data_IF_103565397581
#
_entry.id   IF_103565397581
#
_cell.length_a   1.000
_cell.length_b   1.000
_cell.length_c   1.000
_cell.angle_alpha   90.00
_cell.angle_beta   90.00
_cell.angle_gamma   90.00
#
_symmetry.space_group_name_H-M   'P 1'
#
loop_
_entity.id
_entity.type
_entity.pdbx_description
1 polymer ?
#
# COMPACT_ATOMS: atom_id res chain seq x y z
N UNK A 1 6.43 -23.00 -61.58
CA UNK A 1 7.93 -23.16 -61.46
C UNK A 1 7.54 -24.38 -60.50
N UNK A 2 8.56 -25.67 -61.00
CA UNK A 2 8.58 -26.53 -60.84
C UNK A 2 10.41 -26.77 -59.34
N UNK A 3 10.09 -26.13 -58.04
CA UNK A 3 10.90 -26.00 -57.33
C UNK A 3 11.96 -27.39 -56.53
N UNK A 4 12.65 -27.95 -57.10
CA UNK A 4 12.95 -29.13 -56.99
C UNK A 4 13.05 -29.50 -55.51
N UNK A 5 13.39 -30.92 -55.14
CA UNK A 5 12.72 -31.33 -54.24
C UNK A 5 13.77 -30.76 -52.98
N UNK A 6 15.25 -30.48 -53.48
CA UNK A 6 15.75 -29.67 -52.68
C UNK A 6 15.87 -28.15 -52.21
N UNK A 7 15.13 -27.70 -52.98
CA UNK A 7 14.85 -26.43 -53.06
C UNK A 7 13.10 -26.26 -51.87
N UNK A 8 12.90 -27.60 -51.98
CA UNK A 8 11.08 -27.73 -51.05
C UNK A 8 11.45 -27.71 -49.33
N UNK A 9 13.09 -28.72 -49.38
CA UNK A 9 13.37 -29.49 -48.56
C UNK A 9 14.16 -27.95 -47.63
N UNK A 10 15.02 -26.95 -48.59
CA UNK A 10 15.64 -25.86 -47.86
C UNK A 10 14.49 -25.34 -46.81
N UNK A 11 13.16 -24.74 -47.78
CA UNK A 11 12.41 -24.11 -47.61
C UNK A 11 11.75 -24.39 -46.79
N UNK A 12 11.27 -25.88 -46.27
CA UNK A 12 11.12 -26.42 -44.77
C UNK A 12 11.76 -26.45 -43.64
N UNK A 13 13.17 -26.29 -44.38
CA UNK A 13 14.40 -26.62 -43.01
C UNK A 13 14.29 -24.72 -42.47
N UNK A 14 14.01 -23.65 -43.31
CA UNK A 14 14.16 -22.23 -42.97
C UNK A 14 12.87 -21.93 -42.29
N UNK A 15 11.67 -22.59 -42.56
CA UNK A 15 10.89 -22.18 -41.86
C UNK A 15 10.73 -22.85 -40.77
N UNK A 16 10.93 -23.96 -40.26
CA UNK A 16 11.38 -24.62 -39.30
C UNK A 16 12.24 -24.05 -38.09
N UNK A 17 13.54 -23.71 -38.88
CA UNK A 17 14.48 -22.74 -37.71
C UNK A 17 13.63 -21.41 -37.59
N UNK A 18 12.83 -20.82 -38.42
CA UNK A 18 12.23 -19.20 -37.95
C UNK A 18 11.28 -19.88 -37.15
N UNK A 19 10.72 -21.02 -36.86
CA UNK A 19 9.33 -21.38 -35.74
C UNK A 19 10.08 -21.73 -34.71
N UNK A 20 11.14 -22.14 -34.78
CA UNK A 20 12.07 -22.65 -33.76
C UNK A 20 12.84 -21.25 -33.22
N UNK A 21 13.18 -20.43 -33.80
CA UNK A 21 13.25 -18.94 -33.49
C UNK A 21 12.15 -18.47 -32.53
N UNK A 22 11.41 -18.18 -33.46
CA UNK A 22 10.36 -17.36 -32.97
C UNK A 22 9.54 -18.13 -31.26
N UNK A 23 9.48 -19.85 -31.22
CA UNK A 23 9.14 -20.16 -30.41
C UNK A 23 9.79 -20.09 -28.80
N UNK A 24 11.41 -19.92 -29.07
CA UNK A 24 12.30 -19.82 -28.66
C UNK A 24 12.36 -18.21 -27.72
N UNK A 25 12.01 -17.47 -29.07
CA UNK A 25 11.66 -16.15 -28.50
C UNK A 25 10.64 -15.74 -27.61
N UNK A 26 9.45 -16.62 -28.04
CA UNK A 26 8.09 -16.65 -27.34
C UNK A 26 8.46 -17.30 -25.89
N UNK A 27 9.34 -18.43 -25.78
CA UNK A 27 9.62 -19.02 -24.71
C UNK A 27 10.16 -18.05 -23.76
N UNK A 28 11.02 -17.21 -24.13
CA UNK A 28 11.27 -16.05 -23.36
C UNK A 28 10.85 -15.08 -23.24
N UNK A 29 9.72 -14.63 -23.98
CA UNK A 29 8.90 -13.53 -23.99
C UNK A 29 7.70 -13.88 -22.96
N UNK A 30 7.25 -15.19 -23.00
CA UNK A 30 5.77 -15.52 -22.48
C UNK A 30 6.42 -16.45 -20.85
N UNK A 31 6.74 -15.90 -20.11
CA UNK A 31 6.71 -16.50 -18.56
C UNK A 31 6.16 -15.84 -17.95
N UNK A 32 4.70 -16.10 -17.80
CA UNK A 32 3.88 -16.09 -16.80
C UNK A 32 4.24 -16.20 -15.47
N UNK A 33 5.25 -15.20 -14.53
CA UNK A 33 6.11 -15.34 -13.56
C UNK A 33 7.95 -15.14 -14.04
N UNK A 34 7.85 -13.89 -14.39
CA UNK A 34 9.63 -13.60 -14.22
C UNK A 34 10.39 -13.86 -12.98
N UNK A 35 10.65 -14.58 -13.13
CA UNK A 35 11.86 -15.84 -12.78
C UNK A 35 13.27 -14.33 -13.04
N UNK A 36 13.22 -13.41 -11.91
CA UNK A 36 14.49 -12.61 -12.16
C UNK A 36 15.44 -13.58 -11.66
N UNK A 37 15.87 -13.90 -12.53
CA UNK A 37 17.84 -15.09 -11.83
C UNK A 37 18.31 -13.55 -11.03
N UNK A 38 17.96 -13.85 -9.68
CA UNK A 38 19.04 -12.91 -9.11
C UNK A 38 19.97 -13.35 -8.32
N UNK A 39 21.29 -13.87 -9.90
CA UNK A 39 22.87 -14.41 -8.85
C UNK A 39 22.74 -12.85 -8.18
N UNK A 40 23.13 -13.42 -6.58
CA UNK A 40 23.45 -12.32 -5.67
C UNK A 40 25.30 -12.69 -6.31
N UNK A 41 25.88 -11.79 -6.86
CA UNK A 41 27.09 -10.96 -7.04
C UNK A 41 27.11 -10.13 -5.61
N UNK A 42 27.67 -10.29 -4.27
CA UNK A 42 28.11 -9.51 -3.36
C UNK A 42 28.79 -8.30 -3.76
N UNK A 43 27.90 -7.29 -4.12
CA UNK A 43 28.73 -5.87 -3.92
C UNK A 43 27.24 -5.06 -3.18
N UNK A 44 27.26 -4.46 -2.48
CA UNK A 44 26.73 -3.52 -1.95
C UNK A 44 26.25 -2.15 -2.30
N UNK A 45 24.88 -1.93 -2.91
CA UNK A 45 24.51 -0.78 -2.85
C UNK A 45 23.48 -1.17 -3.33
N UNK A 46 22.39 -0.71 -2.46
CA UNK A 46 20.62 -0.95 -2.60
C UNK A 46 19.92 -1.57 -3.46
N UNK A 47 19.18 -2.63 -2.89
CA UNK A 47 18.52 -3.30 -3.64
C UNK A 47 17.12 -2.90 -4.18
N UNK A 48 16.79 -1.78 -4.12
CA UNK A 48 15.29 -1.39 -3.93
C UNK A 48 15.69 0.01 -5.09
N UNK A 49 15.01 -0.58 -6.30
CA UNK A 49 14.91 0.40 -6.88
C UNK A 49 13.61 1.90 -6.76
N UNK A 50 14.01 3.54 -6.95
CA UNK A 50 13.06 4.49 -7.32
C UNK A 50 11.96 3.77 -7.23
N UNK A 51 11.84 3.51 -8.12
CA UNK A 51 10.05 3.00 -9.11
C UNK A 51 9.62 2.21 -7.89
N UNK A 52 9.82 1.24 -7.33
CA UNK A 52 9.39 0.17 -5.95
C UNK A 52 9.41 1.51 -4.78
N UNK A 53 9.97 2.09 -4.47
CA UNK A 53 9.93 2.82 -3.31
C UNK A 53 9.00 3.71 -3.48
N UNK A 54 8.20 4.37 -4.97
CA UNK A 54 7.53 5.36 -5.10
C UNK A 54 6.03 4.79 -5.35
N UNK A 55 6.25 3.30 -5.44
CA UNK A 55 4.88 2.30 -5.27
C UNK A 55 4.62 2.57 -4.14
N UNK A 56 5.28 2.29 -2.90
CA UNK A 56 5.60 2.29 -1.24
C UNK A 56 4.85 3.71 -0.88
N UNK A 57 5.33 4.45 -1.48
CA UNK A 57 5.02 5.86 -0.69
C UNK A 57 3.93 6.76 -1.51
N UNK A 58 3.13 6.21 -2.40
CA UNK A 58 2.24 6.88 -3.76
C UNK A 58 1.05 6.83 -2.56
N UNK A 59 0.14 8.10 -3.25
CA UNK A 59 -0.62 8.06 -2.18
C UNK A 59 -2.02 7.20 -2.16
N UNK A 60 -2.74 7.01 -1.35
CA UNK A 60 -3.92 5.75 -1.35
C UNK A 60 -4.34 6.30 -2.43
N UNK A 61 -5.39 7.85 -2.71
CA UNK A 61 -5.46 8.02 -3.85
C UNK A 61 -5.47 9.68 -3.82
N UNK A 62 -6.46 10.51 -5.11
CA UNK A 62 -6.25 11.85 -5.35
C UNK A 62 -7.51 12.12 -5.24
N UNK A 63 -7.97 12.97 -4.43
CA UNK A 63 -9.24 13.90 -4.03
C UNK A 63 -8.90 14.71 -5.01
N UNK A 64 -9.74 14.83 -6.54
CA UNK A 64 -10.16 16.73 -7.00
C UNK A 64 -11.15 17.17 -6.98
N UNK A 65 -10.70 18.58 -6.76
CA UNK A 65 -12.07 19.48 -6.75
C UNK A 65 -12.05 20.22 -8.06
N UNK A 66 -12.76 20.03 -8.67
CA UNK A 66 -13.19 20.86 -9.87
C UNK A 66 -14.12 22.68 -10.00
N UNK A 67 -13.82 23.32 -10.88
CA UNK A 67 -14.12 24.27 -10.75
C UNK A 67 -15.78 24.54 -10.80
N UNK A 68 -16.35 23.52 -11.17
CA UNK A 68 -18.21 23.14 -11.39
C UNK A 68 -18.03 23.04 -9.57
N UNK A 69 -17.54 22.48 -8.89
CA UNK A 69 -18.11 21.87 -7.48
C UNK A 69 -17.71 20.55 -7.38
N UNK A 70 -17.27 19.54 -8.49
CA UNK A 70 -17.62 18.55 -8.40
C UNK A 70 -15.93 17.86 -7.76
N UNK A 71 -16.30 16.75 -6.92
CA UNK A 71 -15.24 15.89 -6.04
C UNK A 71 -15.16 14.72 -7.26
N UNK A 72 -13.74 14.08 -7.34
CA UNK A 72 -13.39 13.19 -7.97
C UNK A 72 -12.63 12.28 -7.61
N UNK A 73 -13.05 11.10 -6.76
CA UNK A 73 -11.80 10.56 -6.31
C UNK A 73 -10.42 8.98 -6.67
N UNK A 74 -9.43 9.43 -7.10
CA UNK A 74 -8.93 8.68 -7.85
C UNK A 74 -7.82 7.78 -7.16
N UNK A 75 -8.41 6.67 -7.24
CA UNK A 75 -7.24 5.52 -6.67
C UNK A 75 -6.13 4.89 -7.10
N UNK A 76 -6.31 5.09 -8.46
CA UNK A 76 -5.02 5.44 -9.48
C UNK A 76 -4.12 7.27 -8.87
N UNK A 77 -2.97 6.88 -8.05
CA UNK A 77 -1.97 7.89 -8.12
C UNK A 77 -1.10 8.02 -8.32
N UNK A 78 -0.69 6.85 -9.26
CA UNK A 78 1.02 6.70 -9.55
C UNK A 78 1.56 7.76 -10.86
N UNK A 79 0.70 7.96 -11.98
CA UNK A 79 1.48 8.92 -12.63
C UNK A 79 1.59 10.40 -12.04
N UNK A 80 0.33 10.84 -11.24
CA UNK A 80 0.44 12.30 -10.94
C UNK A 80 1.29 12.59 -9.55
N UNK A 81 2.17 11.57 -9.04
CA UNK A 81 3.09 11.08 -7.75
C UNK A 81 4.05 11.13 -8.11
N UNK A 82 4.17 10.37 -9.61
CA UNK A 82 5.75 10.36 -9.95
C UNK A 82 5.90 11.60 -10.54
N UNK A 83 5.15 12.58 -11.34
CA UNK A 83 5.30 13.41 -12.22
C UNK A 83 5.93 14.66 -11.41
N UNK A 84 5.17 14.37 -9.92
CA UNK A 84 5.16 15.87 -9.02
C UNK A 84 6.11 15.68 -7.99
N UNK A 85 6.64 14.17 -7.68
CA UNK A 85 7.56 13.69 -6.56
C UNK A 85 8.44 14.70 -6.49
N UNK A 86 9.66 15.46 -7.42
CA UNK A 86 10.58 15.86 -6.98
C UNK A 86 10.25 16.91 -6.91
N UNK A 87 9.21 17.95 -7.26
CA UNK A 87 9.07 19.50 -7.04
C UNK A 87 8.18 18.71 -5.45
N UNK A 88 7.14 18.05 -5.45
CA UNK A 88 7.26 17.86 -3.54
C UNK A 88 7.91 17.43 -2.83
N UNK A 89 9.49 17.23 -3.16
CA UNK A 89 11.27 17.26 -1.94
C UNK A 89 11.15 17.96 -2.30
N UNK A 90 11.77 18.84 -3.58
CA UNK A 90 12.20 20.25 -3.45
C UNK A 90 11.35 21.10 -2.03
N UNK A 91 10.28 21.11 -2.59
CA UNK A 91 9.23 22.20 -1.88
C UNK A 91 9.43 21.12 0.30
N UNK A 92 9.57 20.45 0.35
CA UNK A 92 9.98 19.97 1.51
C UNK A 92 11.32 20.12 2.09
N UNK A 93 12.24 19.83 1.58
CA UNK A 93 13.24 20.81 1.46
C UNK A 93 12.97 21.56 2.08
N UNK A 94 12.56 22.87 1.35
CA UNK A 94 12.32 24.73 1.24
C UNK A 94 11.77 24.75 2.99
N UNK A 95 10.96 23.93 3.17
CA UNK A 95 10.52 24.48 4.47
C UNK A 95 10.92 24.16 5.70
N UNK A 96 12.19 24.26 6.07
CA UNK A 96 13.05 24.75 6.15
C UNK A 96 13.80 26.35 6.54
N UNK A 97 12.91 27.00 6.14
CA UNK A 97 13.16 28.55 5.58
C UNK A 97 11.73 29.37 5.63
N UNK A 98 10.99 28.81 4.79
CA UNK A 98 10.13 29.55 4.46
C UNK A 98 8.37 29.28 5.24
N UNK A 99 8.53 29.24 6.40
CA UNK A 99 7.77 28.79 7.07
C UNK A 99 6.51 28.45 6.86
N UNK A 100 5.99 27.35 7.47
CA UNK A 100 4.39 26.82 7.68
C UNK A 100 3.47 27.58 8.66
N UNK A 101 2.39 27.88 8.18
CA UNK A 101 1.72 28.79 9.12
C UNK A 101 0.67 27.19 9.76
N UNK A 102 0.20 27.55 11.10
CA UNK A 102 -0.49 26.88 11.13
C UNK A 102 -1.78 27.17 10.74
N UNK A 103 -3.18 26.99 10.49
CA UNK A 103 -4.25 27.18 9.87
C UNK A 103 -5.67 26.17 10.45
N UNK A 104 -6.33 26.74 11.29
CA UNK A 104 -7.54 26.30 11.93
C UNK A 104 -8.44 25.85 10.77
N UNK A 105 -9.30 24.43 11.15
CA UNK A 105 -10.39 23.74 10.79
C UNK A 105 -11.13 24.24 9.24
N UNK A 106 -11.85 25.28 9.84
CA UNK A 106 -13.07 26.13 9.03
C UNK A 106 -11.83 26.63 7.61
N UNK A 107 -10.53 27.43 7.27
CA UNK A 107 -9.97 28.01 6.49
C UNK A 107 -9.60 26.45 5.62
N UNK A 108 -8.72 25.66 6.59
CA UNK A 108 -8.55 24.43 5.68
C UNK A 108 -9.74 23.75 4.83
N UNK A 109 -11.14 24.08 5.17
CA UNK A 109 -12.90 23.44 4.89
C UNK A 109 -12.60 24.53 3.64
N UNK A 110 -12.51 25.70 3.42
CA UNK A 110 -12.60 26.87 2.58
C UNK A 110 -11.80 26.57 1.65
N UNK A 111 -10.30 26.12 1.34
CA UNK A 111 -9.51 25.54 0.61
C UNK A 111 -10.24 24.21 -0.21
N UNK A 112 -10.66 23.30 0.81
CA UNK A 112 -11.17 22.15 -0.04
C UNK A 112 -12.52 22.41 -1.23
N UNK A 113 -12.51 23.53 -0.78
CA UNK A 113 -13.77 24.17 -1.68
C UNK A 113 -13.72 24.52 -3.22
N UNK A 114 -12.49 24.83 -3.08
CA UNK A 114 -11.64 25.46 -4.27
C UNK A 114 -11.21 24.20 -5.45
N UNK A 115 -10.89 24.56 -6.28
CA UNK A 115 -10.46 23.75 -7.46
C UNK A 115 -8.63 23.31 -6.83
N UNK A 116 -8.61 22.10 -6.74
CA UNK A 116 -8.09 21.33 -6.11
C UNK A 116 -7.47 20.04 -6.57
N UNK A 117 -6.11 19.71 -6.42
CA UNK A 117 -6.08 17.98 -6.26
C UNK A 117 -5.42 17.80 -4.86
N UNK A 118 -5.27 16.82 -3.56
CA UNK A 118 -5.41 16.68 -2.25
C UNK A 118 -4.97 15.07 -2.71
N UNK A 119 -3.80 14.62 -2.06
CA UNK A 119 -3.14 13.43 -2.34
C UNK A 119 -3.30 13.11 -0.36
N UNK A 120 -3.94 11.77 -0.51
CA UNK A 120 -4.42 11.06 0.87
C UNK A 120 -3.18 9.88 0.72
N UNK A 121 -2.91 10.11 2.23
CA UNK A 121 -1.67 8.79 2.19
C UNK A 121 -2.88 7.77 3.71
N UNK A 122 -2.14 6.65 3.23
CA UNK A 122 -2.73 5.44 4.48
C UNK A 122 -2.45 5.48 6.07
N UNK A 123 -1.12 6.09 6.13
CA UNK A 123 -0.43 6.67 6.99
C UNK A 123 -0.11 7.74 6.96
N UNK A 124 1.12 8.31 8.09
CA UNK A 124 1.61 9.62 8.87
C UNK A 124 2.89 9.28 7.85
N UNK A 125 3.79 9.78 6.78
CA UNK A 125 4.80 9.91 6.06
C UNK A 125 5.79 11.20 6.81
N UNK A 126 6.82 10.83 7.52
CA UNK A 126 7.94 11.65 7.75
C UNK A 126 8.52 12.39 6.17
N UNK A 127 8.76 14.14 6.42
CA UNK A 127 9.21 14.24 5.17
C UNK A 127 10.65 14.25 4.58
N UNK A 128 11.61 13.67 5.94
CA UNK A 128 12.74 13.66 5.71
C UNK A 128 13.40 12.00 5.31
N UNK A 129 11.77 11.46 5.68
CA UNK A 129 12.39 9.74 4.97
C UNK A 129 11.45 9.51 3.43
N UNK A 130 10.51 10.31 3.32
CA UNK A 130 10.32 10.29 2.06
C UNK A 130 11.24 11.15 1.03
N UNK A 131 11.91 12.13 1.58
CA UNK A 131 12.96 12.65 0.80
C UNK A 131 14.72 11.79 0.59
N UNK A 132 14.54 11.39 1.49
CA UNK A 132 15.83 10.35 1.26
C UNK A 132 16.01 8.87 0.66
N UNK A 133 14.91 8.64 0.96
CA UNK A 133 14.57 7.45 0.38
C UNK A 133 14.21 7.20 -0.97
N UNK A 134 13.47 8.34 -1.66
CA UNK A 134 13.55 8.85 -3.10
C UNK A 134 14.49 9.26 -3.47
N UNK A 135 15.62 10.22 -2.15
CA UNK A 135 16.04 10.75 -3.40
C UNK A 135 17.82 10.32 -3.58
N UNK A 136 17.99 10.84 -4.87
CA UNK A 136 19.30 10.60 -5.59
C UNK A 136 21.14 11.15 -4.80
N UNK A 137 20.29 11.81 -4.08
CA UNK A 137 21.68 12.45 -3.35
C UNK A 137 21.80 12.74 -1.90
N UNK A 138 22.17 12.57 -0.84
CA UNK A 138 22.07 12.56 0.61
C UNK A 138 23.04 14.45 0.22
N UNK A 139 21.43 15.38 -0.33
CA UNK A 139 22.33 16.72 0.55
C UNK A 139 22.12 17.19 1.59
N UNK A 140 23.27 17.68 1.83
CA UNK A 140 23.95 18.54 3.44
C UNK A 140 22.85 19.23 3.50
N UNK A 141 21.74 19.57 3.23
CA UNK A 141 20.82 20.23 3.64
C UNK A 141 19.24 19.64 4.34
N UNK A 142 19.81 18.14 4.42
CA UNK A 142 18.28 17.62 5.08
C UNK A 142 18.86 17.29 6.51
N UNK A 143 19.91 17.77 7.27
CA UNK A 143 20.44 18.07 8.35
C UNK A 143 19.54 19.12 9.26
N UNK A 144 19.53 20.31 7.99
CA UNK A 144 19.14 21.50 8.47
C UNK A 144 17.53 21.43 8.77
N UNK A 145 16.99 20.50 7.74
CA UNK A 145 15.13 20.91 7.68
C UNK A 145 14.81 20.20 8.62
N UNK A 146 13.85 20.37 9.08
CA UNK A 146 12.91 20.06 10.54
C UNK A 146 11.68 19.38 10.12
N UNK A 147 12.22 17.52 10.50
CA UNK A 147 10.98 16.53 9.78
C UNK A 147 9.36 17.05 10.46
N UNK A 148 8.76 16.58 9.28
CA UNK A 148 7.53 17.01 9.56
C UNK A 148 7.01 15.68 9.16
N UNK A 149 5.90 15.66 9.80
CA UNK A 149 4.76 14.21 9.67
C UNK A 149 3.91 14.77 8.90
N UNK A 150 3.35 14.17 7.85
CA UNK A 150 1.82 14.25 7.35
C UNK A 150 1.50 13.41 6.84
N UNK A 151 0.03 13.37 6.62
CA UNK A 151 -1.38 12.10 6.45
C UNK A 151 -1.53 13.11 4.49
N UNK A 152 -2.25 14.20 4.48
CA UNK A 152 -2.78 14.74 3.02
C UNK A 152 -1.54 15.93 2.63
N UNK A 153 -1.45 16.36 1.52
CA UNK A 153 -0.82 17.14 0.68
C UNK A 153 -1.88 17.69 -0.43
N UNK A 154 -2.15 19.27 -0.10
CA UNK A 154 -3.62 19.91 -0.78
C UNK A 154 -2.88 20.59 -1.77
N UNK A 155 -2.66 20.85 -2.48
CA UNK A 155 -2.31 21.56 -3.94
C UNK A 155 -3.75 22.57 -4.41
N UNK A 156 -3.45 23.38 -4.26
CA UNK A 156 -4.69 24.46 -4.79
C UNK A 156 -4.03 25.25 -6.21
N UNK A 157 -4.60 26.16 -6.78
CA UNK A 157 -4.60 26.94 -7.89
C UNK A 157 -3.22 27.74 -7.65
N UNK A 158 -2.58 28.40 -8.35
CA UNK A 158 -1.55 29.45 -8.16
C UNK A 158 -0.51 28.64 -7.30
N UNK A 159 -0.13 27.51 -7.30
CA UNK A 159 0.87 27.26 -6.45
C UNK A 159 0.37 26.68 -4.71
N UNK A 160 -0.43 27.29 -4.57
CA UNK A 160 -1.39 26.72 -3.37
C UNK A 160 -0.84 25.81 -2.76
N UNK A 161 -0.21 25.57 -1.36
CA UNK A 161 -0.07 24.40 -0.65
C UNK A 161 -0.28 24.11 0.57
N UNK A 162 -1.29 22.91 1.25
CA UNK A 162 -1.42 23.01 2.79
C UNK A 162 -1.00 21.51 3.45
N UNK A 163 -0.39 21.32 4.32
CA UNK A 163 -0.47 20.10 4.38
C UNK A 163 -1.03 19.79 5.79
N UNK A 164 -1.78 18.34 6.13
CA UNK A 164 -2.41 17.74 7.63
C UNK A 164 -1.83 16.71 7.86
N UNK A 165 -1.32 17.28 9.07
CA UNK A 165 -0.73 15.72 9.86
C UNK A 165 -1.88 15.71 11.77
N UNK A 166 -1.52 15.12 12.22
CA UNK A 166 -1.76 14.65 13.47
C UNK A 166 -2.05 15.78 14.40
N UNK A 167 -1.56 17.17 13.97
CA UNK A 167 -1.43 18.52 15.00
C UNK A 167 -2.44 19.22 14.50
N UNK A 168 -2.95 19.39 13.04
CA UNK A 168 -4.02 20.11 12.50
C UNK A 168 -2.99 20.05 11.15
N UNK A 169 -3.63 21.30 10.35
CA UNK A 169 -3.47 21.92 9.11
C UNK A 169 -2.53 23.12 9.33
N UNK A 170 -1.71 23.03 7.98
CA UNK A 170 -0.21 24.42 7.76
C UNK A 170 -0.45 24.32 6.60
N UNK A 171 -0.60 25.76 6.15
CA UNK A 171 -0.51 26.41 5.13
C UNK A 171 0.74 26.91 4.71
N UNK A 172 1.78 26.23 3.78
CA UNK A 172 2.87 26.78 3.38
C UNK A 172 2.80 28.87 2.39
N UNK A 173 3.57 29.49 3.63
CA UNK A 173 3.57 31.26 3.16
C UNK A 173 4.29 31.04 1.68
N UNK A 174 4.89 30.28 1.22
CA UNK A 174 5.38 30.30 -0.08
C UNK A 174 4.22 29.94 -1.47
N UNK A 175 4.78 29.31 -2.74
CA UNK A 175 4.28 28.60 -3.98
C UNK A 175 4.80 27.96 -3.78
N UNK A 176 4.22 26.46 -4.17
CA UNK A 176 4.51 25.13 -4.79
C UNK A 176 4.95 25.44 -6.90
N UNK A 177 6.20 26.12 -6.52
CA UNK A 177 6.48 26.50 -8.48
C UNK A 177 6.77 25.37 -9.42
N UNK A 178 6.37 24.90 -9.84
CA UNK A 178 6.59 24.00 -11.17
C UNK A 178 5.21 22.76 -11.29
N UNK A 179 3.98 23.15 -10.09
CA UNK A 179 3.04 22.61 -10.15
C UNK A 179 2.04 23.28 -10.72
N UNK A 180 1.50 22.70 -11.88
CA UNK A 180 0.05 23.19 -12.32
C UNK A 180 -0.74 22.01 -12.60
N UNK A 181 -1.99 22.07 -11.65
CA UNK A 181 -3.11 21.26 -11.46
C UNK A 181 -4.31 21.87 -12.37
N UNK A 182 -4.13 22.81 -13.26
CA UNK A 182 -5.47 23.05 -13.82
C UNK A 182 -5.66 21.93 -15.28
N UNK A 183 -4.54 21.99 -15.95
CA UNK A 183 -4.84 21.00 -16.70
C UNK A 183 -4.63 19.25 -16.66
N UNK A 184 -4.48 18.97 -15.13
CA UNK A 184 -4.61 17.92 -14.64
C UNK A 184 -6.09 17.68 -14.04
N UNK A 185 -7.24 18.72 -13.28
CA UNK A 185 -8.02 18.60 -13.16
C UNK A 185 -9.14 18.81 -14.30
N UNK A 186 -8.27 19.67 -15.13
CA UNK A 186 -9.54 19.14 -16.67
C UNK A 186 -9.51 17.72 -17.51
N UNK A 187 -7.93 17.29 -17.53
CA UNK A 187 -7.72 16.21 -17.80
C UNK A 187 -8.89 15.03 -16.73
N UNK A 188 -8.30 14.87 -15.89
CA UNK A 188 -9.71 14.09 -14.95
C UNK A 188 -11.23 14.17 -15.18
N UNK A 189 -11.75 15.38 -15.53
CA UNK A 189 -12.96 15.89 -15.60
C UNK A 189 -13.53 15.25 -16.81
N UNK A 190 -12.45 15.26 -17.93
CA UNK A 190 -12.73 14.38 -19.26
C UNK A 190 -12.62 12.83 -19.59
N UNK A 191 -12.37 12.59 -18.32
CA UNK A 191 -11.95 11.20 -18.57
C UNK A 191 -13.63 10.80 -17.46
N UNK A 192 -14.78 11.69 -17.14
CA UNK A 192 -15.38 11.51 -16.65
C UNK A 192 -15.03 10.67 -15.81
N UNK A 193 -14.61 10.48 -14.37
CA UNK A 193 -14.63 9.38 -13.20
C UNK A 193 -15.62 10.01 -12.26
N UNK A 194 -15.87 8.65 -11.26
CA UNK A 194 -16.86 8.35 -10.63
C UNK A 194 -16.89 9.79 -9.67
N UNK A 195 -18.36 10.38 -9.80
CA UNK A 195 -18.60 11.64 -8.73
C UNK A 195 -18.80 10.87 -7.32
N UNK A 196 -18.01 12.43 -6.48
CA UNK A 196 -18.13 11.77 -4.74
C UNK A 196 -18.84 13.12 -4.51
N UNK A 197 -19.37 13.10 -3.24
CA UNK A 197 -20.10 13.51 -2.64
C UNK A 197 -19.44 14.02 -0.94
N UNK A 198 -19.68 15.20 -0.79
CA UNK A 198 -18.84 15.48 0.62
C UNK A 198 -19.86 14.84 1.48
N UNK A 199 -20.11 14.02 2.93
CA UNK A 199 -20.82 14.07 3.99
C UNK A 199 -21.89 15.14 4.98
N UNK A 200 -20.48 16.00 4.80
CA UNK A 200 -20.70 17.77 5.34
C UNK A 200 -21.29 18.11 4.01
N UNK A 201 -21.12 18.36 3.17
CA UNK A 201 -21.78 19.39 2.06
C UNK A 201 -23.37 18.60 1.98
N UNK A 202 -23.67 17.34 2.00
CA UNK A 202 -25.01 16.59 2.09
C UNK A 202 -25.78 16.82 3.04
N UNK A 203 -25.02 16.35 4.04
CA UNK A 203 -25.74 16.25 5.54
C UNK A 203 -25.60 17.13 6.91
N UNK A 204 -24.47 18.41 6.54
CA UNK A 204 -24.29 18.62 7.78
C UNK A 204 -23.38 17.98 8.60
N UNK A 205 -22.92 16.92 8.20
CA UNK A 205 -21.67 16.21 9.22
C UNK A 205 -20.56 17.21 9.72
N UNK A 206 -20.15 16.90 10.94
CA UNK A 206 -18.59 17.56 11.32
C UNK A 206 -17.22 16.88 10.73
N UNK A 207 -17.24 15.73 9.97
CA UNK A 207 -16.31 15.30 8.79
C UNK A 207 -16.61 15.20 7.43
N UNK A 208 -15.11 15.80 6.90
CA UNK A 208 -15.19 15.34 5.30
C UNK A 208 -14.91 14.71 4.93
N UNK A 209 -15.58 13.49 4.83
CA UNK A 209 -15.99 12.12 4.19
C UNK A 209 -16.70 12.20 2.95
N UNK A 210 -15.98 11.45 2.22
CA UNK A 210 -16.19 11.55 0.82
C UNK A 210 -16.91 10.14 0.23
N UNK A 211 -18.24 10.29 -0.02
CA UNK A 211 -18.81 8.97 -0.74
C UNK A 211 -19.34 9.05 -2.15
N UNK A 212 -19.22 8.04 -2.66
CA UNK A 212 -20.04 7.73 -3.77
C UNK A 212 -21.14 8.21 -4.34
N UNK A 213 -21.43 9.09 -5.05
CA UNK A 213 -22.63 9.61 -5.69
C UNK A 213 -23.93 8.28 -6.44
N UNK A 214 -23.76 7.69 -7.60
CA UNK A 214 -24.23 6.90 -7.96
C UNK A 214 -23.57 5.83 -8.98
N UNK A 215 -21.96 5.15 -8.08
CA UNK A 215 -21.49 5.01 -8.76
C UNK A 215 -20.93 2.91 -8.56
N UNK A 216 -20.43 2.65 -9.19
CA UNK A 216 -19.94 0.67 -8.70
C UNK A 216 -18.25 1.09 -8.35
N UNK A 217 -18.40 0.21 -7.36
CA UNK A 217 -16.75 -0.06 -7.14
C UNK A 217 -16.54 -1.39 -7.72
N UNK A 218 -15.64 -1.40 -9.02
CA UNK A 218 -14.91 -1.97 -9.75
C UNK A 218 -14.30 -3.23 -8.67
N UNK A 219 -14.40 -4.56 -8.84
CA UNK A 219 -14.02 -5.25 -7.55
C UNK A 219 -13.85 -6.60 -8.41
N UNK A 220 -12.36 -6.88 -8.71
CA UNK A 220 -11.82 -8.19 -8.85
C UNK A 220 -12.32 -9.05 -8.07
N UNK A 221 -12.68 -10.65 -8.36
CA UNK A 221 -12.81 -11.53 -8.06
C UNK A 221 -11.80 -12.27 -7.73
N UNK A 222 -10.95 -12.56 -6.79
CA UNK A 222 -9.56 -13.19 -6.81
C UNK A 222 -9.66 -14.11 -5.95
N UNK A 223 -8.76 -15.19 -6.07
CA UNK A 223 -8.67 -16.29 -5.07
C UNK A 223 -7.14 -15.82 -4.16
N UNK A 224 -7.39 -15.76 -3.23
CA UNK A 224 -5.75 -15.82 -2.94
C UNK A 224 -5.63 -17.40 -2.10
N UNK A 225 -4.74 -17.80 -2.05
CA UNK A 225 -3.76 -18.93 -1.54
C UNK A 225 -2.77 -19.35 -0.73
N UNK A 226 -2.32 -20.01 0.08
CA UNK A 226 -1.00 -20.36 1.50
C UNK A 226 -0.11 -20.29 0.66
N UNK A 227 0.74 -19.33 0.56
CA UNK A 227 1.78 -19.53 -0.84
C UNK A 227 3.17 -20.16 -0.45
N UNK A 228 3.01 -20.85 1.13
CA UNK A 228 4.08 -22.04 1.31
C UNK A 228 3.64 -23.06 1.17
N UNK A 229 2.42 -23.93 1.19
CA UNK A 229 1.67 -25.11 0.71
C UNK A 229 1.98 -25.92 -0.16
N UNK A 230 2.74 -25.27 -1.04
CA UNK A 230 3.27 -25.99 -2.73
C UNK A 230 4.28 -25.50 -2.39
N UNK A 231 4.81 -24.99 -1.95
CA UNK A 231 6.63 -25.08 -2.41
C UNK A 231 7.14 -26.07 -2.35
N UNK A 232 8.10 -26.67 -3.16
CA UNK A 232 8.58 -27.29 -3.17
C UNK A 232 9.97 -27.82 -2.18
N UNK A 233 10.77 -28.51 -1.64
CA UNK A 233 11.71 -28.08 -1.20
C UNK A 233 13.09 -27.31 -1.08
N UNK A 234 13.21 -27.21 -2.74
CA UNK A 234 14.23 -26.45 -3.51
C UNK A 234 13.67 -24.96 -2.51
N UNK A 235 12.66 -24.63 -2.91
CA UNK A 235 12.44 -22.80 -2.44
C UNK A 235 12.28 -22.80 -1.28
N UNK A 236 12.13 -23.62 -0.26
CA UNK A 236 11.72 -23.61 1.42
C UNK A 236 13.46 -23.29 1.71
N UNK A 237 14.04 -24.06 1.29
CA UNK A 237 15.75 -24.25 1.08
C UNK A 237 16.70 -22.61 0.74
N UNK A 238 16.07 -22.14 -0.72
CA UNK A 238 16.48 -20.89 -0.82
C UNK A 238 15.54 -20.04 0.21
N UNK A 239 15.07 -19.66 0.75
CA UNK A 239 13.92 -18.80 1.49
C UNK A 239 15.03 -19.04 2.61
N UNK A 240 15.35 -20.39 3.45
CA UNK A 240 16.21 -20.08 4.20
C UNK A 240 17.87 -19.84 4.29
N UNK A 241 18.66 -20.10 3.05
CA UNK A 241 19.37 -19.20 2.78
C UNK A 241 19.30 -17.78 2.48
N UNK A 242 18.64 -17.07 2.30
CA UNK A 242 18.21 -15.90 1.69
C UNK A 242 18.17 -15.41 3.37
N UNK A 243 17.13 -15.58 3.95
CA UNK A 243 16.87 -15.41 5.41
C UNK A 243 17.92 -15.34 6.46
N UNK A 244 19.15 -16.51 6.12
CA UNK A 244 19.79 -16.54 7.41
C UNK A 244 20.80 -16.22 6.70
N UNK A 245 20.84 -16.00 5.65
CA UNK A 245 22.62 -15.17 4.68
C UNK A 245 23.64 -16.50 5.21
N UNK A 246 23.72 -17.59 4.94
CA UNK A 246 24.55 -18.26 4.71
C UNK A 246 24.21 -19.56 3.66
N UNK A 247 25.14 -20.27 3.38
CA UNK A 247 24.73 -21.75 2.92
C UNK A 247 24.57 -22.68 2.92
N UNK A 248 23.31 -23.16 2.68
CA UNK A 248 22.64 -24.56 3.10
C UNK A 248 23.56 -25.48 3.93
N UNK A 249 24.33 -25.94 3.44
CA UNK A 249 25.40 -26.82 3.87
C UNK A 249 25.78 -26.58 5.21
N UNK A 250 25.65 -25.07 6.32
CA UNK A 250 25.69 -24.65 7.40
C UNK A 250 24.06 -24.49 8.17
N UNK A 251 23.27 -24.86 7.26
CA UNK A 251 21.80 -24.40 8.15
C UNK A 251 20.97 -25.82 8.52
N UNK A 252 20.83 -25.70 9.96
CA UNK A 252 20.17 -27.04 10.81
C UNK A 252 18.56 -26.73 9.93
N UNK A 253 17.87 -27.95 9.98
CA UNK A 253 16.78 -28.33 9.72
C UNK A 253 16.04 -28.93 11.09
N UNK A 254 14.93 -28.85 11.57
CA UNK A 254 14.17 -29.19 12.52
C UNK A 254 12.76 -28.87 11.79
N UNK A 255 12.02 -30.81 12.11
CA UNK A 255 10.62 -30.53 11.31
C UNK A 255 9.68 -31.02 12.44
N UNK A 256 8.99 -30.06 12.77
CA UNK A 256 7.79 -30.66 13.78
C UNK A 256 6.47 -30.47 13.64
N UNK A 257 5.61 -31.44 13.48
CA UNK A 257 4.18 -31.40 12.80
C UNK A 257 4.15 -30.53 11.93
N UNK A 258 3.30 -29.37 11.78
CA UNK A 258 2.94 -28.35 11.27
C UNK A 258 3.93 -27.15 10.60
N UNK A 259 5.80 -27.34 11.29
CA UNK A 259 6.08 -26.43 11.71
C UNK A 259 7.80 -26.67 10.99
N UNK A 260 8.13 -26.72 9.79
CA UNK A 260 9.38 -26.49 9.33
C UNK A 260 10.30 -25.06 9.73
N UNK A 261 11.49 -25.18 10.61
CA UNK A 261 12.54 -24.41 10.95
C UNK A 261 14.22 -24.69 10.37
N UNK A 262 14.27 -23.50 10.23
CA UNK A 262 15.44 -23.71 9.74
C UNK A 262 16.57 -22.78 10.73
N UNK A 263 17.62 -23.24 10.69
CA UNK A 263 18.57 -22.42 12.25
C UNK A 263 19.60 -22.24 11.61
N UNK A 264 20.74 -21.22 11.87
CA UNK A 264 22.24 -20.86 11.76
C UNK A 264 22.69 -19.57 12.56
N UNK A 265 23.62 -20.37 13.37
CA UNK A 265 23.95 -19.63 15.07
C UNK A 265 22.89 -18.99 15.99
N UNK A 266 22.48 -17.95 16.07
CA UNK A 266 21.44 -16.88 16.66
C UNK A 266 20.41 -16.81 15.63
N UNK A 267 20.03 -17.17 14.11
CA UNK A 267 19.13 -16.71 13.71
C UNK A 267 18.49 -18.10 13.42
N UNK A 268 16.80 -17.77 13.06
CA UNK A 268 15.80 -19.06 12.61
C UNK A 268 14.90 -18.49 11.86
N UNK A 269 14.67 -18.96 11.28
CA UNK A 269 13.62 -18.99 9.86
C UNK A 269 12.25 -19.72 10.18
N UNK A 270 11.34 -20.16 10.30
CA UNK A 270 9.93 -20.72 10.66
C UNK A 270 8.92 -20.91 9.99
N UNK A 271 8.88 -21.61 9.06
CA UNK A 271 7.51 -21.61 7.76
C UNK A 271 5.86 -22.87 8.61
N UNK A 272 5.49 -22.24 8.40
CA UNK A 272 4.32 -22.96 9.31
C UNK A 272 3.43 -23.48 8.49
N UNK A 273 2.68 -24.43 8.51
CA UNK A 273 1.27 -25.08 7.35
C UNK A 273 0.04 -23.89 7.37
N UNK A 274 0.14 -23.18 8.11
CA UNK A 274 -0.51 -21.96 8.05
C UNK A 274 -0.54 -20.84 6.94
N UNK A 275 0.73 -20.82 6.87
CA UNK A 275 1.11 -19.64 5.46
C UNK A 275 1.57 -18.86 6.15
N UNK A 276 2.32 -18.97 7.47
CA UNK A 276 2.95 -18.04 8.07
C UNK A 276 4.92 -18.12 8.28
N UNK A 277 5.09 -17.32 8.39
CA UNK A 277 6.56 -17.12 8.19
C UNK A 277 7.16 -16.47 9.51
N UNK A 278 8.29 -17.07 9.98
CA UNK A 278 8.56 -15.97 11.15
C UNK A 278 9.88 -16.18 11.01
N UNK A 279 11.31 -15.23 10.93
CA UNK A 279 12.28 -14.58 10.83
C UNK A 279 12.70 -13.79 12.08
N UNK A 280 14.16 -15.17 13.43
CA UNK A 280 14.45 -14.28 14.02
C UNK A 280 15.75 -13.86 14.17
N UNK A 281 16.44 -12.67 14.91
CA UNK A 281 17.77 -13.13 15.04
C UNK A 281 18.33 -12.70 16.68
N UNK A 282 18.71 -13.24 17.14
CA UNK A 282 18.99 -13.32 18.80
C UNK A 282 20.26 -12.77 19.13
N UNK A 283 20.76 -12.15 18.12
CA UNK A 283 21.64 -11.11 18.29
C UNK A 283 21.21 -9.92 18.65
N UNK A 284 21.57 -9.10 19.75
CA UNK A 284 21.31 -7.88 20.57
C UNK A 284 21.50 -6.34 19.24
N UNK A 285 21.01 -6.08 19.18
CA UNK A 285 21.50 -4.08 18.47
C UNK A 285 22.84 -4.05 19.04
N UNK A 286 23.49 -3.72 18.29
CA UNK A 286 24.49 -2.50 18.56
C UNK A 286 24.53 -1.26 18.78
N UNK A 287 23.76 -0.35 18.14
CA UNK A 287 23.47 1.12 18.15
C UNK A 287 22.75 1.38 19.28
N UNK A 288 22.78 2.33 20.54
CA UNK A 288 21.87 2.31 21.59
C UNK A 288 20.81 3.59 20.58
N UNK A 289 21.40 4.47 19.87
CA UNK A 289 20.70 5.32 19.47
C UNK A 289 19.90 5.34 18.09
N UNK A 290 18.50 5.38 18.21
CA UNK A 290 17.70 5.10 17.23
C UNK A 290 17.94 6.06 16.08
N UNK A 291 17.51 5.58 14.65
CA UNK A 291 17.55 6.29 13.34
C UNK A 291 16.60 5.79 12.74
N UNK A 292 15.30 6.13 12.57
CA UNK A 292 14.31 5.70 11.84
C UNK A 292 14.21 6.14 10.48
N UNK A 293 15.26 6.80 9.77
CA UNK A 293 15.48 6.38 8.43
C UNK A 293 16.28 5.03 7.92
N UNK A 294 17.66 4.84 9.02
CA UNK A 294 18.27 3.60 8.64
C UNK A 294 17.24 2.39 8.59
N UNK A 295 16.43 2.63 9.99
CA UNK A 295 15.82 1.50 10.19
C UNK A 295 14.39 1.06 9.17
N UNK A 296 13.74 2.32 8.67
CA UNK A 296 12.53 1.79 7.49
C UNK A 296 13.78 1.43 6.40
N UNK A 297 14.97 2.02 5.59
CA UNK A 297 15.45 1.67 4.49
C UNK A 297 16.02 -0.33 4.87
N UNK A 298 16.49 -0.43 6.22
CA UNK A 298 16.75 -2.12 6.27
C UNK A 298 15.45 -2.78 6.06
N UNK A 299 14.69 -2.35 6.90
CA UNK A 299 13.44 -3.32 6.67
C UNK A 299 12.76 -3.21 5.38
N UNK A 300 12.63 -2.23 4.63
CA UNK A 300 12.47 -2.14 3.05
C UNK A 300 13.22 -3.13 2.37
N UNK A 301 14.68 -2.79 2.54
CA UNK A 301 15.82 -3.96 2.11
C UNK A 301 15.67 -4.85 2.25
N UNK A 302 15.46 -5.46 3.59
CA UNK A 302 15.42 -6.73 4.05
C UNK A 302 13.80 -7.45 3.12
N UNK A 303 12.41 -6.63 2.88
CA UNK A 303 11.54 -7.40 2.46
C UNK A 303 11.77 -7.29 1.07
N UNK A 304 12.59 -6.55 0.42
CA UNK A 304 12.75 -6.88 -0.99
C UNK A 304 13.84 -8.02 -1.29
N UNK A 305 14.53 -7.99 -0.36
CA UNK A 305 15.93 -9.17 -0.78
C UNK A 305 15.43 -10.41 -0.62
N UNK A 306 14.63 -10.46 0.00
CA UNK A 306 13.38 -11.99 0.69
C UNK A 306 12.54 -12.16 -0.18
N UNK A 307 10.83 -11.47 -0.40
CA UNK A 307 9.57 -12.03 -0.90
C UNK A 307 10.05 -11.13 -2.64
N UNK A 308 10.91 -10.04 -2.77
CA UNK A 308 10.64 -9.24 -3.94
C UNK A 308 9.31 -8.20 -3.16
N UNK A 309 9.85 -6.87 -3.87
CA UNK A 309 8.60 -6.07 -3.70
C UNK A 309 7.40 -6.70 -4.86
N UNK A 310 6.65 -6.34 -3.96
CA UNK A 310 5.15 -6.44 -4.95
C UNK A 310 4.88 -5.17 -4.81
N UNK A 311 4.38 -4.87 -6.60
CA UNK A 311 4.06 -3.48 -6.51
C UNK A 311 2.93 -2.47 -6.24
N UNK A 312 2.32 -3.76 -4.89
CA UNK A 312 0.40 -3.02 -4.60
C UNK A 312 0.96 -3.35 -2.76
N UNK A 313 2.60 -3.32 -2.62
CA UNK A 313 2.93 -3.04 -1.06
C UNK A 313 2.90 -1.88 -0.53
N UNK A 314 2.72 -1.42 0.68
CA UNK A 314 2.23 -0.42 1.21
C UNK A 314 2.31 -0.53 2.95
N UNK A 315 2.88 0.82 2.75
CA UNK A 315 3.00 0.88 4.67
C UNK A 315 1.71 1.54 5.62
N UNK A 316 1.38 0.49 6.08
CA UNK A 316 0.13 0.89 6.78
C UNK A 316 -0.26 0.61 8.31
N UNK A 317 1.51 1.11 8.80
CA UNK A 317 1.77 1.23 10.40
C UNK A 317 2.93 1.36 10.53
N UNK A 318 3.57 2.42 10.96
CA UNK A 318 4.79 2.53 12.12
C UNK A 318 4.90 2.68 13.51
N UNK A 319 5.09 2.21 14.43
CA UNK A 319 5.54 2.20 15.52
C UNK A 319 7.06 2.10 16.42
N UNK A 320 6.93 2.67 17.17
CA UNK A 320 8.41 3.00 18.28
C UNK A 320 8.11 1.85 19.02
N UNK A 321 9.21 0.94 19.16
CA UNK A 321 9.70 0.20 19.95
C UNK A 321 10.80 0.35 20.65
N UNK A 322 10.95 -0.03 21.50
CA UNK A 322 12.16 -0.15 22.96
C UNK A 322 12.34 -1.35 23.30
N UNK A 323 14.05 -2.46 23.44
CA UNK A 323 14.06 -3.77 23.82
C UNK A 323 15.33 -3.29 24.25
N UNK A 324 15.37 -3.46 25.72
CA UNK A 324 16.50 -3.35 26.67
C UNK A 324 17.27 -2.06 26.55
N UNK A 325 16.81 -1.22 26.48
CA UNK A 325 17.87 0.54 26.31
C UNK A 325 17.94 0.63 24.63
N UNK A 326 17.89 -0.13 24.00
CA UNK A 326 17.62 0.15 22.12
C UNK A 326 16.36 0.43 22.09
N UNK A 327 16.41 1.67 20.70
CA UNK A 327 14.85 1.96 20.70
C UNK A 327 15.09 1.73 19.26
N UNK A 328 13.73 1.39 18.69
CA UNK A 328 13.70 1.00 17.24
C UNK A 328 12.33 1.46 16.87
N UNK A 329 12.05 0.20 15.42
CA UNK A 329 10.44 0.93 14.98
C UNK A 329 9.79 -0.89 14.55
N UNK A 330 8.80 -0.60 14.72
CA UNK A 330 7.83 -1.78 13.91
C UNK A 330 7.20 -1.46 13.05
N UNK A 331 7.33 -2.11 11.54
CA UNK A 331 7.08 -1.18 10.50
C UNK A 331 6.04 -2.77 10.18
N UNK A 332 4.76 -2.35 9.87
CA UNK A 332 3.54 -2.94 9.51
C UNK A 332 3.50 -2.51 7.83
N UNK A 333 3.19 -3.71 6.61
CA UNK A 333 3.09 -3.38 5.80
C UNK A 333 2.16 -4.21 5.40
N UNK A 334 1.32 -3.81 4.37
CA UNK A 334 -0.68 -5.09 3.73
C UNK A 334 0.09 -4.43 2.15
N UNK A 335 -0.81 -5.68 1.21
CA UNK A 335 -0.73 -5.37 -0.07
C UNK A 335 -1.97 -4.56 -0.83
N UNK A 336 -2.16 -3.93 -1.66
CA UNK A 336 -3.47 -3.73 -2.50
C UNK A 336 -3.68 -4.63 -3.43
N UNK A 337 -4.67 -4.70 -3.98
CA UNK A 337 -5.40 -5.18 -4.98
C UNK A 337 -6.37 -4.15 -5.82
N UNK A 338 -5.62 -3.53 -7.34
CA UNK A 338 -6.74 -3.01 -7.94
C UNK A 338 -6.64 -1.46 -7.34
N UNK A 339 -5.78 -0.89 -6.40
CA UNK A 339 -5.45 -0.14 -5.43
C UNK A 339 -6.61 -0.13 -4.18
N UNK A 340 -7.01 -0.98 -3.87
CA UNK A 340 -7.94 -1.51 -2.85
C UNK A 340 -6.98 -2.16 -1.84
N UNK A 341 -6.85 -1.53 -0.64
CA UNK A 341 -6.45 -2.23 0.49
C UNK A 341 -6.88 -3.21 0.76
N UNK A 342 -5.63 -4.63 1.06
CA UNK A 342 -6.50 -5.84 1.69
C UNK A 342 -6.12 -6.15 2.79
N UNK A 343 -7.19 -6.24 4.11
CA UNK A 343 -7.43 -6.12 5.26
C UNK A 343 -7.19 -7.66 5.25
N UNK A 344 -6.30 -8.14 6.48
CA UNK A 344 -6.26 -9.34 6.89
C UNK A 344 -7.18 -9.79 8.27
N UNK A 345 -8.44 -10.62 8.15
CA UNK A 345 -9.15 -10.43 9.02
C UNK A 345 -8.54 -10.63 10.37
N UNK A 346 -7.23 -11.68 10.41
CA UNK A 346 -7.00 -12.78 11.89
C UNK A 346 -5.52 -11.87 12.51
N UNK A 347 -4.94 -10.88 11.87
CA UNK A 347 -3.71 -10.24 11.69
C UNK A 347 -4.19 -9.20 11.69
N UNK A 348 -2.68 -8.41 12.09
CA UNK A 348 -2.63 -6.40 12.10
C UNK A 348 -1.98 -6.09 10.55
N UNK A 349 -1.28 -6.95 10.10
CA UNK A 349 -1.04 -6.72 9.10
C UNK A 349 -0.29 -7.99 8.21
N UNK A 350 -0.18 -8.11 6.88
CA UNK A 350 0.85 -8.92 5.97
C UNK A 350 1.98 -9.20 6.49
N UNK A 351 2.92 -8.02 6.64
CA UNK A 351 3.94 -7.91 6.90
C UNK A 351 4.37 -7.23 7.86
N UNK A 352 5.46 -7.69 9.03
CA UNK A 352 5.84 -6.83 10.43
C UNK A 352 6.94 -6.89 10.40
N UNK A 353 7.97 -6.19 10.58
CA UNK A 353 9.82 -6.10 10.59
C UNK A 353 9.86 -5.19 11.76
N UNK A 354 10.65 -5.88 12.49
CA UNK A 354 11.12 -5.10 13.45
C UNK A 354 12.45 -4.67 13.48
N UNK A 355 13.04 -3.65 13.15
CA UNK A 355 14.34 -3.06 12.94
C UNK A 355 14.79 -1.72 13.70
N UNK A 356 16.46 -1.80 14.46
CA UNK A 356 17.20 -1.34 15.16
C UNK A 356 18.00 -0.79 14.13
N UNK A 357 18.04 0.25 13.49
CA UNK A 357 18.99 1.32 12.70
C UNK A 357 19.18 0.14 11.52
N UNK A 358 20.48 -0.11 10.79
CA UNK A 358 20.85 -1.16 10.04
C UNK A 358 20.76 -2.87 10.60
N UNK A 359 19.88 -2.78 11.31
CA UNK A 359 19.41 -4.40 12.01
C UNK A 359 18.32 -4.79 12.34
N UNK A 360 17.80 -6.41 11.27
CA UNK A 360 16.70 -6.70 11.71
C UNK A 360 16.77 -7.69 12.70
N UNK A 361 16.10 -7.27 13.60
CA UNK A 361 15.94 -8.00 15.08
C UNK A 361 14.63 -9.51 14.73
N UNK A 362 13.25 -9.25 14.25
CA UNK A 362 11.90 -10.06 13.72
C UNK A 362 11.78 -9.26 12.42
N UNK A 363 11.30 -10.48 11.60
CA UNK A 363 10.47 -10.35 10.58
C UNK A 363 9.04 -11.57 10.91
N UNK A 364 8.24 -10.90 10.04
CA UNK A 364 6.99 -12.09 10.06
C UNK A 364 5.84 -11.65 8.89
N UNK A 365 5.65 -12.65 8.54
CA UNK A 365 4.96 -12.94 7.54
C UNK A 365 3.90 -13.55 6.78
N UNK A 366 2.31 -12.57 6.93
CA UNK A 366 1.78 -13.90 6.13
C UNK A 366 1.84 -14.39 4.79
N UNK A 367 2.31 -15.52 4.70
CA UNK A 367 2.93 -15.50 2.70
C UNK A 367 1.68 -16.05 2.39
N UNK A 368 0.57 -15.33 1.58
CA UNK A 368 -0.49 -15.81 0.68
C UNK A 368 0.09 -14.72 -0.58
N UNK A 369 -0.67 -15.48 -2.08
CA UNK A 369 -0.83 -14.82 -2.94
C UNK A 369 -1.88 -15.14 -3.71
N UNK A 370 -1.96 -14.43 -4.53
CA UNK A 370 -2.98 -14.78 -5.97
C UNK A 370 -3.07 -16.18 -6.72
N UNK A 371 -3.95 -17.39 -6.56
CA UNK A 371 -3.88 -18.16 -7.36
C UNK A 371 -3.49 -17.89 -9.02
N UNK A 372 -2.45 -18.37 -9.30
CA UNK A 372 -1.93 -18.31 -10.61
C UNK A 372 -3.24 -18.47 -12.09
N UNK A 373 -3.93 -18.45 -12.19
CA UNK A 373 -5.09 -18.56 -13.05
C UNK A 373 -6.70 -18.51 -12.29
N UNK A 374 -6.62 -16.89 -12.12
CA UNK A 374 -7.65 -16.39 -11.73
C UNK A 374 -8.59 -16.02 -12.76
N UNK A 375 -9.44 -16.74 -13.17
CA UNK A 375 -10.89 -16.15 -13.48
C UNK A 375 -11.04 -14.96 -13.10
N UNK A 376 -10.68 -13.57 -14.51
CA UNK A 376 -10.57 -12.77 -14.42
C UNK A 376 -12.03 -12.20 -14.29
N UNK A 377 -12.53 -12.05 -13.56
CA UNK A 377 -14.13 -11.28 -13.55
C UNK A 377 -14.42 -10.06 -12.93
N UNK A 378 -14.36 -8.81 -13.31
CA UNK A 378 -14.50 -7.99 -12.82
C UNK A 378 -16.14 -7.74 -12.33
N UNK A 379 -16.26 -7.81 -11.10
CA UNK A 379 -17.95 -7.41 -10.65
C UNK A 379 -18.37 -5.83 -9.90
N UNK A 380 -18.84 -4.83 -11.02
CA UNK A 380 -19.33 -3.91 -10.62
C UNK A 380 -20.57 -3.95 -9.40
N UNK A 381 -19.70 -3.58 -8.01
CA UNK A 381 -20.88 -3.79 -6.89
C UNK A 381 -21.36 -2.01 -6.39
N UNK A 382 -22.47 -1.61 -6.76
CA UNK A 382 -22.98 -0.51 -6.21
C UNK A 382 -23.41 -0.66 -4.49
N UNK A 383 -22.22 0.40 -3.80
CA UNK A 383 -22.63 0.21 -2.09
C UNK A 383 -23.89 1.71 -1.93
N UNK A 384 -24.70 0.40 -1.04
CA UNK A 384 -25.82 1.38 -0.43
C UNK A 384 -25.37 2.98 0.28
N UNK A 385 -26.32 3.36 0.15
CA UNK A 385 -26.13 4.75 1.11
C UNK A 385 -26.03 5.02 2.26
N UNK A 386 -24.87 5.92 2.72
CA UNK A 386 -24.89 6.02 4.35
C UNK A 386 -26.50 6.05 5.24
N UNK A 387 -27.12 6.40 4.76
CA UNK A 387 -28.76 6.18 5.13
C UNK A 387 -28.94 4.20 5.83
N UNK A 388 -29.07 3.60 4.51
CA UNK A 388 -28.42 2.21 4.79
C UNK A 388 -27.89 1.47 5.08
N UNK A 389 -26.67 1.94 5.54
CA UNK A 389 -25.61 1.52 6.26
C UNK A 389 -25.88 1.63 8.05
N UNK A 390 -26.27 3.24 8.00
CA UNK A 390 -26.61 3.54 9.76
C UNK A 390 -27.89 2.79 10.13
N UNK A 391 -28.55 2.37 9.19
CA UNK A 391 -30.41 1.71 9.53
C UNK A 391 -29.57 0.38 9.77
N UNK A 392 -28.95 -0.40 9.02
CA UNK A 392 -28.34 -1.46 9.41
C UNK A 392 -27.32 -1.79 10.30
N UNK A 393 -26.04 -0.69 10.52
CA UNK A 393 -25.74 -0.71 12.28
C UNK A 393 -26.62 -0.64 13.20
N UNK A 394 -27.36 -0.17 13.27
CA UNK A 394 -28.15 0.31 14.64
C UNK A 394 -29.02 -0.99 14.75
N UNK A 395 -29.90 -1.42 13.70
CA UNK A 395 -30.43 -2.51 13.48
C UNK A 395 -29.42 -4.04 13.81
N UNK A 396 -28.37 -4.14 13.82
CA UNK A 396 -27.48 -5.65 14.21
C UNK A 396 -27.04 -5.22 14.91
N UNK A 397 -26.83 -3.79 15.56
CA UNK A 397 -26.53 -3.74 17.09
C UNK A 397 -27.34 -3.88 17.90
N UNK A 398 -28.15 -4.08 17.94
CA UNK A 398 -29.66 -3.72 18.46
C UNK A 398 -30.29 -2.36 19.18
N UNK A 399 -29.47 -1.38 18.66
CA UNK A 399 -29.62 0.10 19.32
C UNK A 399 -31.18 0.66 18.22
N UNK A 400 -31.71 1.07 19.17
CA UNK A 400 -33.34 1.59 19.55
C UNK A 400 -32.72 3.67 18.67
N UNK A 401 -33.20 3.60 17.70
CA UNK A 401 -33.01 4.87 17.04
C UNK A 401 -34.67 5.73 17.90
N UNK A 402 -34.18 6.59 18.58
CA UNK A 402 -34.73 7.12 19.02
C UNK A 402 -35.20 8.36 18.61
N UNK A 403 -34.29 9.16 17.65
CA UNK A 403 -34.78 10.75 16.61
C UNK A 403 -33.43 9.95 15.49
N UNK A 404 -34.01 9.93 14.60
CA UNK A 404 -33.78 9.06 13.01
C UNK A 404 -32.50 10.35 12.85
N UNK A 405 -32.97 11.26 12.55
CA UNK A 405 -32.27 12.76 11.90
C UNK A 405 -30.94 13.32 13.26
N UNK A 406 -31.19 13.35 14.33
CA UNK A 406 -30.05 13.72 15.51
C UNK A 406 -28.93 12.17 15.48
N UNK A 407 -29.66 11.11 15.78
CA UNK A 407 -28.83 10.15 15.21
C UNK A 407 -28.18 9.67 13.99
N UNK A 408 -28.79 9.97 13.25
CA UNK A 408 -27.78 9.71 12.02
C UNK A 408 -26.93 10.94 11.76
N UNK A 409 -27.00 11.89 12.31
CA UNK A 409 -26.04 13.01 12.08
C UNK A 409 -24.92 12.86 13.00
N UNK A 410 -25.39 12.08 14.19
CA UNK A 410 -24.29 11.66 15.43
C UNK A 410 -23.55 10.73 15.15
N UNK A 411 -23.94 9.93 14.38
CA UNK A 411 -23.17 8.56 13.40
C UNK A 411 -22.08 8.74 12.60
N UNK A 412 -22.78 10.32 11.38
CA UNK A 412 -21.93 10.60 10.16
C UNK A 412 -20.94 11.69 11.30
N UNK A 413 -20.75 12.25 12.36
CA UNK A 413 -20.03 12.55 12.59
C UNK A 413 -18.92 12.12 13.71
N UNK A 414 -19.29 10.57 14.12
CA UNK A 414 -18.25 10.02 14.31
C UNK A 414 -17.04 9.06 12.99
N UNK A 415 -18.07 8.66 11.72
CA UNK A 415 -17.09 8.46 11.05
C UNK A 415 -15.85 9.25 10.68
N UNK A 416 -14.97 8.49 10.54
CA UNK A 416 -13.91 9.29 9.81
C UNK A 416 -13.04 9.58 9.15
N UNK A 417 -13.44 8.33 8.22
CA UNK A 417 -13.34 7.16 6.84
C UNK A 417 -14.48 6.26 6.27
N UNK A 418 -14.50 6.14 4.97
CA UNK A 418 -15.53 4.96 4.85
C UNK A 418 -14.55 4.83 3.34
N UNK A 419 -14.24 3.86 3.05
CA UNK A 419 -13.36 3.62 1.67
C UNK A 419 -13.81 1.96 1.61
N UNK A 420 -13.49 1.74 0.32
CA UNK A 420 -13.66 0.19 -0.55
C UNK A 420 -12.05 -0.54 -0.21
N UNK A 421 -12.36 -2.08 0.50
CA UNK A 421 -11.12 -2.64 0.75
C UNK A 421 -11.45 -4.13 0.75
N UNK A 422 -10.28 -5.00 0.14
CA UNK A 422 -11.09 -6.38 0.44
C UNK A 422 -10.35 -6.88 1.49
N UNK A 423 -11.19 -8.02 2.25
CA UNK A 423 -10.85 -8.56 3.41
C UNK A 423 -10.45 -9.71 2.94
N UNK A 424 -9.50 -10.37 3.49
CA UNK A 424 -8.68 -11.63 3.62
C UNK A 424 -8.85 -12.68 4.90
N UNK A 425 -9.14 -13.78 4.58
CA UNK A 425 -8.30 -14.78 5.69
C UNK A 425 -8.03 -15.78 5.73
N UNK A 426 -7.78 -16.41 5.86
CA UNK A 426 -7.12 -18.11 6.51
C UNK A 426 -8.04 -18.78 5.83
N UNK A 427 -7.37 -19.95 5.34
CA UNK A 427 -7.98 -20.93 4.15
C UNK A 427 -9.26 -21.85 4.99
N UNK A 428 -10.40 -21.61 4.35
CA UNK A 428 -11.56 -21.93 4.72
C UNK A 428 -12.81 -20.96 4.87
N UNK A 429 -12.45 -19.67 5.24
CA UNK A 429 -13.29 -18.60 5.01
C UNK A 429 -13.38 -17.82 3.35
N UNK A 430 -14.59 -17.58 2.64
CA UNK A 430 -14.97 -16.78 2.08
C UNK A 430 -14.18 -17.71 0.79
N UNK A 431 -14.03 -19.22 0.96
CA UNK A 431 -13.87 -20.27 -0.21
C UNK A 431 -12.61 -19.76 -0.66
N UNK A 432 -11.49 -18.63 0.26
CA UNK A 432 -10.50 -18.73 -0.09
C UNK A 432 -10.55 -17.08 -1.68
N UNK A 433 -11.53 -16.59 -1.46
CA UNK A 433 -11.96 -15.32 -2.37
C UNK A 433 -11.95 -14.53 -1.55
N UNK A 434 -10.88 -13.09 -2.20
CA UNK A 434 -10.89 -11.80 -1.07
C UNK A 434 -12.62 -11.13 -1.55
N UNK A 435 -13.33 -11.08 -0.13
CA UNK A 435 -14.55 -10.34 0.30
C UNK A 435 -14.53 -8.95 0.26
N UNK A 436 -15.04 -8.24 -1.55
CA UNK A 436 -15.31 -6.67 -1.02
C UNK A 436 -16.11 -6.45 0.11
N UNK A 437 -15.76 -5.19 0.82
CA UNK A 437 -16.05 -4.92 1.82
C UNK A 437 -15.99 -2.88 1.72
N UNK A 438 -16.80 -2.53 2.97
CA UNK A 438 -16.73 -1.21 3.03
C UNK A 438 -16.21 -0.75 4.43
N UNK A 439 -15.14 -0.20 4.40
CA UNK A 439 -14.06 -0.11 5.72
C UNK A 439 -14.76 1.66 5.93
N UNK A 440 -14.94 0.98 7.73
CA UNK A 440 -16.04 2.43 8.11
C UNK A 440 -15.10 3.22 9.42
N UNK A 441 -14.17 3.48 9.19
CA UNK A 441 -13.66 4.22 10.22
C UNK A 441 -14.40 5.17 11.79
N UNK A 442 -14.80 4.75 12.60
CA UNK A 442 -15.30 5.51 13.82
C UNK A 442 -14.37 5.95 14.85
N UNK A 443 -14.77 6.73 15.70
CA UNK A 443 -14.70 6.75 17.06
C UNK A 443 -14.49 5.67 18.31
N UNK A 444 -14.95 4.75 17.41
CA UNK A 444 -15.16 3.45 18.48
C UNK A 444 -14.38 2.39 17.77
N UNK A 445 -13.91 2.74 16.98
CA UNK A 445 -12.98 1.59 16.06
C UNK A 445 -13.36 1.26 14.52
N UNK A 446 -12.98 0.36 13.78
CA UNK A 446 -13.72 0.19 12.61
C UNK A 446 -14.99 -1.34 12.22
N UNK A 447 -15.30 -0.67 11.79
CA UNK A 447 -16.58 -1.90 10.82
C UNK A 447 -16.04 -1.97 9.31
N UNK A 448 -16.29 -2.93 8.81
CA UNK A 448 -16.46 -3.89 7.86
C UNK A 448 -17.64 -4.31 7.35
N UNK A 449 -18.31 -3.77 6.33
CA UNK A 449 -19.69 -3.70 5.84
C UNK A 449 -19.52 -4.67 4.70
N UNK A 450 -20.52 -5.45 4.65
CA UNK A 450 -20.65 -5.61 2.70
C UNK A 450 -21.47 -4.55 2.47
N UNK A 451 -20.85 -4.40 0.90
CA UNK A 451 -21.17 -3.58 0.18
C UNK A 451 -22.58 -3.24 -0.21
N UNK A 452 -22.98 -4.21 -0.58
CA UNK A 452 -24.22 -4.52 -1.28
C UNK A 452 -25.85 -4.72 -0.33
N UNK A 453 -24.99 -5.09 1.04
CA UNK A 453 -26.28 -4.93 1.66
C UNK A 453 -26.08 -4.37 3.77
N UNK A 454 -24.86 -3.97 3.70
CA UNK A 454 -24.66 -3.37 4.96
C UNK A 454 -24.51 -4.54 5.82
N UNK A 455 -24.49 -5.47 5.51
CA UNK A 455 -24.47 -6.56 7.31
C UNK A 455 -22.88 -6.17 7.14
N UNK A 456 -22.28 -6.56 8.68
CA UNK A 456 -21.67 -6.16 9.40
C UNK A 456 -20.42 -7.41 9.23
N UNK A 457 -19.28 -7.45 8.72
CA UNK A 457 -18.78 -8.59 8.30
C UNK A 457 -17.81 -8.90 9.45
N UNK A 458 -17.23 -7.98 9.97
CA UNK A 458 -15.84 -7.88 10.89
C UNK A 458 -16.37 -6.03 11.49
N UNK A 459 -15.76 -6.15 12.98
CA UNK A 459 -15.70 -5.36 13.97
C UNK A 459 -13.85 -5.18 14.17
N UNK A 460 -13.23 -4.32 14.72
CA UNK A 460 -12.24 -4.16 15.28
C UNK A 460 -12.25 -2.87 16.21
N UNK A 461 -11.95 -3.06 17.56
CA UNK A 461 -12.17 -1.96 18.52
C UNK A 461 -10.37 -1.26 18.61
#
# INVERSE_FOLDING_TARGET
MNLSKNAWSNLVICILLASAVFLAARLWLDFPGSEKKIQADVESDKVLSEDSLLKIFRPEHLLVRTEDGKSYMLRDSNDFFAENIEKIKDIFLDLSGKGLEQINEELYIQLLSAPSVTMCFDTQINTRALVNLLGSQKRSDLEKSIPFEFSEVYLGQNGLLCIKNKQGYFLFKGKAKGIDIDDYIKNVKKQNPPEYYCLREKYGSKNNVYYPKDYYICSEKIKYVNGLENLTRKYKLNFAERFLKSDINYIGEIQEQDVLTYVYGLRSLKLRDDGSLFYTNGQDPKEERPNFYKSLEAALNFIGELTGIEDDLYISKIEEIDSQAHKGFKIYCNFRQDSFPIILKEEASYIEVEAYNDFIKSYRQFYRRPYENPGYYMEKIHPVSPEKIFESYMSQKNIDIKNYAEDFLAFLNSVKSIRPVYLDSKEGEFNGFLKPALEIVTDGGKIYMDPKNANIIMEVK
#
